data_IF_918455434312
#
_entry.id   IF_918455434312
#
_cell.length_a   1.000
_cell.length_b   1.000
_cell.length_c   1.000
_cell.angle_alpha   90.00
_cell.angle_beta   90.00
_cell.angle_gamma   90.00
#
_symmetry.space_group_name_H-M   'P 1'
#
loop_
_entity.id
_entity.type
_entity.pdbx_description
1 polymer ?
#
# COMPACT_ATOMS: atom_id res chain seq x y z
N UNK A 1 2.07 13.94 20.10
CA UNK A 1 2.83 13.16 20.87
C UNK A 1 3.92 12.98 20.17
N UNK A 2 3.31 12.66 19.05
CA UNK A 2 4.54 12.11 17.65
C UNK A 2 5.64 13.58 16.88
N UNK A 3 5.38 14.42 16.96
CA UNK A 3 5.83 15.64 16.34
C UNK A 3 7.46 16.12 16.77
N UNK A 4 8.11 15.14 17.76
CA UNK A 4 9.70 14.89 18.13
C UNK A 4 10.60 13.86 18.05
N UNK A 5 9.74 12.60 18.09
CA UNK A 5 10.72 11.74 18.68
C UNK A 5 11.22 10.80 17.51
N UNK A 6 10.44 10.78 16.22
CA UNK A 6 10.80 9.89 15.12
C UNK A 6 12.00 11.18 14.06
N UNK A 7 11.72 12.28 14.24
CA UNK A 7 12.74 12.90 13.40
C UNK A 7 14.06 12.90 14.46
N UNK A 8 14.13 13.03 15.70
CA UNK A 8 14.97 12.90 16.73
C UNK A 8 16.30 11.55 16.81
N UNK A 9 15.40 10.30 16.33
CA UNK A 9 15.25 9.41 16.23
C UNK A 9 16.34 8.34 15.04
N UNK A 10 15.32 9.38 13.64
CA UNK A 10 16.23 9.17 12.35
C UNK A 10 17.30 9.82 12.38
N UNK A 11 17.58 11.21 13.05
CA UNK A 11 18.42 11.95 12.86
C UNK A 11 19.77 10.62 13.39
N UNK A 12 19.90 10.35 14.79
CA UNK A 12 20.18 9.78 15.78
C UNK A 12 20.93 8.14 14.86
N UNK A 13 19.63 7.56 14.30
CA UNK A 13 19.95 6.38 13.26
C UNK A 13 21.43 6.30 11.96
N UNK A 14 20.84 7.90 11.41
CA UNK A 14 21.26 8.36 9.92
C UNK A 14 22.91 9.02 10.40
N UNK A 15 23.03 9.55 11.55
CA UNK A 15 24.63 9.85 12.55
C UNK A 15 25.43 8.47 12.40
N UNK A 16 24.49 7.09 13.07
CA UNK A 16 25.08 6.22 13.16
C UNK A 16 25.85 5.16 12.14
N UNK A 17 24.82 5.63 10.90
CA UNK A 17 25.18 4.95 9.80
C UNK A 17 26.23 5.69 8.60
N UNK A 18 26.78 6.97 9.27
CA UNK A 18 27.75 7.52 8.37
C UNK A 18 29.19 8.05 9.65
N UNK A 19 28.46 7.18 10.88
CA UNK A 19 29.83 7.46 11.88
C UNK A 19 31.20 7.68 11.15
N UNK A 20 31.81 6.72 10.54
CA UNK A 20 33.11 6.52 10.21
C UNK A 20 33.38 6.88 8.76
N UNK A 21 32.51 7.84 7.70
CA UNK A 21 32.50 8.24 6.88
C UNK A 21 32.24 10.06 6.49
N UNK A 22 33.00 10.27 5.44
CA UNK A 22 32.18 11.72 5.23
C UNK A 22 31.11 11.59 4.19
N UNK A 23 30.51 12.73 4.30
CA UNK A 23 29.00 12.64 3.98
C UNK A 23 28.42 14.04 3.83
N UNK A 24 28.29 14.40 2.57
CA UNK A 24 27.67 15.56 1.90
C UNK A 24 26.17 16.00 3.19
N UNK A 25 26.25 16.88 2.91
CA UNK A 25 24.42 17.65 3.89
C UNK A 25 23.49 17.13 2.92
N UNK A 26 23.18 17.00 1.72
CA UNK A 26 22.40 16.38 0.69
C UNK A 26 22.29 14.93 0.83
N UNK A 27 23.58 13.92 0.76
CA UNK A 27 23.19 12.60 1.10
C UNK A 27 22.62 12.31 2.67
N UNK A 28 23.15 13.17 3.85
CA UNK A 28 22.67 13.20 4.99
C UNK A 28 21.03 13.41 4.91
N UNK A 29 21.00 14.21 3.99
CA UNK A 29 19.28 14.61 4.50
C UNK A 29 18.51 13.75 3.36
N UNK A 30 18.97 13.27 1.91
CA UNK A 30 17.98 12.09 1.61
C UNK A 30 18.24 10.56 2.68
N UNK A 31 19.04 10.23 3.04
CA UNK A 31 18.82 9.01 4.29
C UNK A 31 17.99 9.33 5.22
N UNK A 32 18.12 10.38 6.01
CA UNK A 32 17.67 10.65 6.93
C UNK A 32 16.04 10.91 7.04
N UNK A 33 15.63 10.81 5.72
CA UNK A 33 14.37 11.28 5.84
C UNK A 33 13.74 10.00 4.84
N UNK A 34 14.75 9.17 4.24
CA UNK A 34 14.36 7.49 4.09
C UNK A 34 14.01 6.58 5.63
N UNK A 35 14.92 7.02 6.30
CA UNK A 35 14.79 6.31 7.71
C UNK A 35 13.50 6.91 8.52
N UNK A 36 13.47 8.47 8.27
CA UNK A 36 12.14 8.97 9.06
C UNK A 36 10.73 8.41 8.47
N UNK A 37 10.81 8.02 7.09
CA UNK A 37 9.68 7.13 6.22
C UNK A 37 9.80 6.07 7.11
N UNK A 38 10.63 5.14 7.21
CA UNK A 38 10.72 4.17 7.67
C UNK A 38 10.28 3.47 8.84
N UNK A 39 10.31 4.72 10.09
CA UNK A 39 10.07 4.22 11.24
C UNK A 39 8.55 5.05 11.31
N UNK A 40 8.28 6.05 10.41
CA UNK A 40 7.02 6.34 10.54
C UNK A 40 6.23 4.70 10.09
N UNK A 41 6.23 4.30 9.10
CA UNK A 41 5.55 3.05 8.84
C UNK A 41 5.59 2.04 9.94
N UNK A 42 7.14 1.82 10.27
CA UNK A 42 6.95 0.83 11.47
C UNK A 42 6.36 1.11 12.34
N UNK A 43 5.85 1.83 13.15
CA UNK A 43 5.07 2.74 14.20
C UNK A 43 3.54 2.90 14.16
N UNK A 44 3.49 3.05 12.57
CA UNK A 44 1.79 2.72 11.54
C UNK A 44 1.28 1.09 11.75
N UNK A 45 2.69 0.36 11.82
CA UNK A 45 2.68 -1.54 11.30
C UNK A 45 2.21 -1.77 12.86
N UNK A 46 3.12 -1.45 13.95
CA UNK A 46 3.07 -1.88 15.20
C UNK A 46 1.73 -1.77 15.49
N UNK A 47 0.88 -0.40 15.57
CA UNK A 47 -0.28 0.14 15.75
C UNK A 47 -1.43 -1.09 15.29
N UNK A 48 -1.39 -1.25 13.77
CA UNK A 48 -1.94 -2.68 12.84
C UNK A 48 -2.07 -3.79 13.35
N UNK A 49 -0.26 -4.44 13.82
CA UNK A 49 -0.78 -5.83 13.71
C UNK A 49 -0.66 -5.72 15.63
N UNK A 50 -0.52 -4.91 16.35
CA UNK A 50 -1.09 -5.31 17.71
C UNK A 50 -3.13 -5.07 18.04
N UNK A 51 -3.52 -4.26 17.12
CA UNK A 51 -4.53 -4.65 17.05
C UNK A 51 -5.66 -5.92 16.48
N UNK A 52 -4.71 -6.56 15.49
CA UNK A 52 -4.81 -7.73 14.50
C UNK A 52 -4.43 -8.80 15.21
N UNK A 53 -3.40 -8.66 16.47
CA UNK A 53 -3.38 -9.59 17.70
C UNK A 53 -4.42 -9.57 18.48
N UNK A 54 -5.27 -8.23 19.33
CA UNK A 54 -6.44 -8.60 20.18
C UNK A 54 -7.31 -9.20 19.86
N UNK A 55 -7.50 -9.39 18.53
CA UNK A 55 -8.54 -9.96 17.44
C UNK A 55 -8.29 -11.58 17.12
N UNK A 56 -7.21 -11.53 17.21
CA UNK A 56 -6.79 -12.69 16.73
C UNK A 56 -6.41 -13.26 15.35
N UNK A 57 -6.74 -12.05 14.73
CA UNK A 57 -6.31 -11.74 12.99
C UNK A 57 -4.59 -11.56 12.08
N UNK A 58 -3.73 -11.73 12.93
CA UNK A 58 -2.60 -11.83 13.05
C UNK A 58 -2.20 -12.22 11.44
N UNK A 59 -2.35 -13.81 10.75
CA UNK A 59 -2.41 -14.50 9.54
C UNK A 59 -3.54 -13.37 8.40
N UNK A 60 -4.85 -13.08 9.03
CA UNK A 60 -5.28 -12.74 8.04
C UNK A 60 -5.01 -11.37 7.64
N UNK A 61 -3.86 -10.67 8.36
CA UNK A 61 -3.94 -9.45 8.43
C UNK A 61 -2.91 -9.55 7.63
N UNK A 62 -1.57 -10.22 7.52
CA UNK A 62 -0.36 -10.24 6.92
C UNK A 62 -0.88 -10.76 5.46
N UNK A 63 -1.78 -12.22 5.21
CA UNK A 63 -2.19 -11.90 3.95
C UNK A 63 -2.79 -10.66 3.23
N UNK A 64 -3.72 -10.13 3.94
CA UNK A 64 -4.23 -9.33 3.07
C UNK A 64 -3.05 -7.83 2.81
N UNK A 65 -2.62 -7.90 3.90
CA UNK A 65 -1.41 -6.59 3.76
C UNK A 65 -0.57 -6.66 2.99
N UNK A 66 -0.02 -7.69 2.76
CA UNK A 66 0.97 -8.78 1.61
C UNK A 66 0.45 -8.16 0.34
N UNK A 67 -0.41 -8.33 0.26
CA UNK A 67 -1.21 -8.38 -1.32
C UNK A 67 -1.46 -6.99 -1.92
N UNK A 68 -1.98 -6.52 -0.83
CA UNK A 68 -2.29 -5.24 -1.28
C UNK A 68 -0.71 -4.60 -1.24
N UNK A 69 0.05 -4.94 -0.77
CA UNK A 69 1.44 -4.46 -1.22
C UNK A 69 2.39 -4.95 -2.16
N UNK A 70 2.31 -5.93 -2.84
CA UNK A 70 3.32 -6.48 -3.85
C UNK A 70 2.11 -5.52 -4.71
N UNK A 71 0.74 -5.54 -5.11
CA UNK A 71 -0.13 -4.30 -6.11
C UNK A 71 0.92 -2.96 -5.67
N UNK A 72 0.28 -2.43 -4.69
CA UNK A 72 0.86 -1.18 -4.37
C UNK A 72 2.26 -0.54 -4.87
N UNK A 73 3.34 -0.89 -4.63
CA UNK A 73 4.94 -0.70 -4.99
C UNK A 73 4.59 -0.09 -6.09
N UNK A 74 4.31 -0.81 -7.07
CA UNK A 74 4.20 0.14 -8.31
C UNK A 74 2.69 0.44 -8.96
N UNK A 75 1.43 0.45 -8.64
CA UNK A 75 0.53 1.19 -9.02
C UNK A 75 0.26 2.38 -8.11
N UNK A 76 1.20 3.08 -6.96
CA UNK A 76 0.48 3.77 -6.44
C UNK A 76 -0.59 4.35 -5.46
N UNK A 77 -1.10 5.29 -5.90
CA UNK A 77 -2.29 5.88 -4.97
C UNK A 77 -2.46 6.35 -4.17
N UNK A 78 -3.59 6.53 -4.22
CA UNK A 78 -3.82 7.70 -2.20
C UNK A 78 -3.22 7.43 -1.21
N UNK A 79 -2.93 8.47 -1.22
CA UNK A 79 -2.37 8.22 1.22
C UNK A 79 -3.44 9.26 1.60
N UNK A 80 -3.61 9.12 2.78
CA UNK A 80 -5.14 9.42 4.01
C UNK A 80 -3.49 11.04 3.89
N UNK A 81 -4.62 12.42 3.99
CA UNK A 81 -4.05 13.34 4.28
C UNK A 81 -3.48 13.72 5.48
N UNK A 82 -3.57 13.05 6.67
CA UNK A 82 -3.35 12.62 8.13
C UNK A 82 -2.28 11.99 8.45
N UNK A 83 -1.00 11.18 9.22
CA UNK A 83 -1.14 10.00 9.33
C UNK A 83 -2.19 9.06 10.12
N UNK A 84 -2.73 9.57 11.03
CA UNK A 84 -3.71 9.37 11.87
C UNK A 84 -4.78 8.68 11.08
N UNK A 85 -5.32 9.43 9.75
CA UNK A 85 -6.46 8.90 8.87
C UNK A 85 -5.68 7.23 8.33
N UNK A 86 -4.70 7.77 7.71
CA UNK A 86 -3.69 6.51 7.19
C UNK A 86 -4.41 5.32 8.35
N UNK A 87 -3.33 5.71 9.38
CA UNK A 87 -3.66 4.74 10.54
C UNK A 87 -5.27 3.94 10.28
N UNK A 88 -6.23 4.94 10.64
CA UNK A 88 -7.38 4.26 10.99
C UNK A 88 -7.79 3.31 9.90
N UNK A 89 -7.70 3.82 8.54
CA UNK A 89 -7.81 3.77 7.29
C UNK A 89 -7.14 2.04 7.02
N UNK A 90 -5.53 1.80 7.65
CA UNK A 90 -5.02 0.59 7.28
C UNK A 90 -5.52 -0.52 8.25
N UNK A 91 -6.08 0.11 9.96
CA UNK A 91 -6.52 -0.60 10.45
C UNK A 91 -8.04 -1.48 9.97
N UNK A 92 -8.66 -0.62 9.66
CA UNK A 92 -9.96 -0.69 8.87
C UNK A 92 -9.77 -1.99 7.41
N UNK A 93 -9.30 -1.75 7.02
CA UNK A 93 -8.96 -2.25 5.48
C UNK A 93 -7.98 -3.74 5.67
N UNK A 94 -7.11 -3.62 7.13
CA UNK A 94 -6.53 -4.64 7.38
C UNK A 94 -6.34 -5.73 8.41
N UNK A 95 -7.58 -5.37 9.26
CA UNK A 95 -7.87 -5.90 10.37
C UNK A 95 -9.79 -5.91 10.75
N UNK A 96 -10.03 -5.25 10.30
CA UNK A 96 -11.70 -5.00 10.43
C UNK A 96 -12.56 -5.74 9.39
N UNK A 97 -12.10 -5.33 7.92
CA UNK A 97 -12.52 -5.87 6.98
C UNK A 97 -11.75 -7.85 6.97
N UNK A 98 -11.11 -8.11 7.04
CA UNK A 98 -10.43 -9.28 7.17
C UNK A 98 -11.33 -10.28 7.86
N UNK A 99 -11.94 -9.48 9.37
CA UNK A 99 -12.50 -10.06 10.35
C UNK A 99 -13.71 -10.51 9.87
N UNK A 100 -14.28 -9.54 9.16
CA UNK A 100 -15.54 -9.81 8.90
C UNK A 100 -16.00 -11.15 7.38
N UNK A 101 -15.09 -11.06 6.89
CA UNK A 101 -14.84 -11.96 4.88
C UNK A 101 -14.10 -13.07 5.67
N UNK A 102 -13.35 -13.28 6.67
CA UNK A 102 -12.49 -14.66 6.57
C UNK A 102 -13.43 -15.76 6.04
N UNK A 103 -14.59 -15.90 6.84
CA UNK A 103 -15.38 -17.18 6.51
C UNK A 103 -16.50 -17.04 5.49
N UNK A 104 -15.79 -16.17 4.35
CA UNK A 104 -16.93 -16.13 3.25
C UNK A 104 -16.13 -17.35 2.36
N UNK A 105 -16.58 -17.83 1.81
CA UNK A 105 -16.08 -19.21 0.92
C UNK A 105 -16.71 -18.37 -0.54
N UNK A 106 -15.91 -18.30 -1.44
CA UNK A 106 -16.00 -17.59 -2.73
C UNK A 106 -15.89 -19.17 -3.91
N UNK A 107 -17.23 -19.14 -5.10
CA UNK A 107 -16.75 -20.01 -5.46
C UNK A 107 -16.11 -19.94 -6.57
N UNK A 108 -15.36 -20.79 -7.54
CA UNK A 108 -14.55 -20.96 -8.71
C UNK A 108 -14.50 -19.83 -9.90
N UNK A 109 -15.78 -19.32 -9.95
CA UNK A 109 -16.51 -18.50 -11.07
C UNK A 109 -16.18 -17.17 -10.19
N UNK A 110 -16.97 -17.11 -9.16
CA UNK A 110 -16.36 -16.09 -8.57
C UNK A 110 -15.11 -15.29 -8.73
N UNK A 111 -14.45 -16.21 -8.02
CA UNK A 111 -12.75 -15.77 -7.84
C UNK A 111 -12.55 -14.98 -9.09
N UNK A 112 -12.94 -16.13 -10.34
CA UNK A 112 -12.29 -15.46 -11.81
C UNK A 112 -12.54 -14.29 -12.10
N UNK A 113 -13.56 -13.96 -11.81
CA UNK A 113 -14.84 -12.89 -11.77
C UNK A 113 -14.05 -11.80 -11.66
N UNK A 114 -14.00 -11.44 -10.05
CA UNK A 114 -12.84 -10.67 -8.80
C UNK A 114 -11.83 -10.71 -9.10
N UNK A 115 -11.14 -11.56 -10.09
CA UNK A 115 -9.97 -11.38 -10.45
C UNK A 115 -10.02 -10.47 -12.05
N UNK A 116 -10.75 -11.02 -12.48
CA UNK A 116 -10.66 -10.00 -13.78
C UNK A 116 -11.04 -8.57 -13.26
N UNK A 117 -12.12 -8.32 -12.81
CA UNK A 117 -12.40 -6.88 -12.12
C UNK A 117 -11.18 -6.18 -11.96
N UNK A 118 -10.57 -6.74 -10.97
CA UNK A 118 -9.29 -6.39 -10.23
C UNK A 118 -8.67 -6.15 -11.05
N UNK A 119 -7.62 -7.20 -11.80
CA UNK A 119 -6.89 -6.52 -13.35
C UNK A 119 -7.61 -5.75 -14.08
N UNK A 120 -8.26 -5.16 -14.29
CA UNK A 120 -9.22 -4.40 -15.64
C UNK A 120 -9.03 -3.34 -14.64
N UNK A 121 -9.04 -2.69 -13.32
CA UNK A 121 -9.32 -0.98 -12.95
C UNK A 121 -7.19 -1.42 -12.60
N UNK A 122 -6.79 -2.13 -12.44
CA UNK A 122 -5.52 -1.84 -12.25
C UNK A 122 -4.58 -1.51 -13.45
N UNK A 123 -5.31 -2.34 -15.00
CA UNK A 123 -4.83 -1.94 -16.29
C UNK A 123 -4.69 -0.58 -16.70
N UNK A 124 -6.54 -0.02 -15.96
CA UNK A 124 -6.79 1.37 -16.22
C UNK A 124 -6.32 2.64 -15.71
N UNK A 125 -6.50 2.14 -14.26
CA UNK A 125 -5.78 3.48 -13.70
C UNK A 125 -4.54 3.60 -12.77
N UNK A 126 -4.12 2.09 -12.71
CA UNK A 126 -2.54 2.41 -12.33
C UNK A 126 -1.43 3.00 -13.47
N UNK A 127 -0.34 3.65 -13.08
CA UNK A 127 -0.03 3.63 -11.48
C UNK A 127 -1.28 5.52 -11.80
N UNK A 128 -1.05 5.52 -10.37
CA UNK A 128 -2.13 6.95 -9.92
C UNK A 128 -1.21 7.44 -9.32
N UNK A 129 -0.87 9.07 -9.58
CA UNK A 129 0.11 9.87 -9.10
C UNK A 129 -0.64 10.65 -8.17
N UNK A 130 -0.35 11.48 -7.01
CA UNK A 130 -0.93 12.07 -6.77
C UNK A 130 -0.40 13.57 -6.38
N UNK A 131 -1.04 15.32 -5.77
CA UNK A 131 -0.12 16.17 -5.99
C UNK A 131 1.30 16.47 -5.19
N UNK A 132 1.52 15.34 -4.28
CA UNK A 132 2.48 14.93 -3.36
C UNK A 132 4.01 14.53 -4.50
N UNK A 133 3.23 13.49 -5.07
CA UNK A 133 4.10 12.63 -6.08
C UNK A 133 3.96 12.78 -7.76
N UNK A 134 3.45 13.45 -8.33
CA UNK A 134 3.58 13.84 -9.41
C UNK A 134 4.42 13.17 -10.34
N UNK A 135 3.55 11.83 -11.78
CA UNK A 135 4.04 11.22 -12.43
C UNK A 135 4.41 11.65 -13.86
N UNK A 136 5.37 13.58 -14.11
CA UNK A 136 5.52 13.87 -15.51
C UNK A 136 6.43 12.64 -16.33
N UNK A 137 7.22 11.98 -15.92
CA UNK A 137 7.50 11.60 -16.90
C UNK A 137 6.86 10.07 -17.27
N UNK A 138 6.50 9.90 -18.78
CA UNK A 138 5.82 9.36 -19.46
C UNK A 138 6.21 8.24 -19.60
N UNK A 139 8.43 7.43 -19.97
CA UNK A 139 8.31 6.53 -19.96
C UNK A 139 7.92 6.01 -18.37
N UNK A 140 8.04 6.40 -17.71
CA UNK A 140 8.22 5.78 -16.04
C UNK A 140 6.48 6.03 -15.62
N UNK A 141 5.90 6.32 -15.87
CA UNK A 141 4.27 5.77 -15.79
C UNK A 141 4.11 4.58 -16.27
N UNK A 142 4.48 4.42 -17.87
CA UNK A 142 4.26 3.02 -18.83
C UNK A 142 5.08 1.82 -18.14
N UNK A 143 6.20 1.93 -17.61
CA UNK A 143 7.26 0.97 -16.88
C UNK A 143 6.61 0.66 -15.43
N UNK A 144 6.11 1.50 -14.83
CA UNK A 144 5.72 1.45 -13.36
C UNK A 144 3.42 0.67 -13.37
N UNK A 145 3.03 1.05 -14.53
CA UNK A 145 2.04 0.22 -15.28
C UNK A 145 2.17 -0.91 -15.44
N UNK A 146 3.11 -1.79 -16.49
CA UNK A 146 3.63 -2.70 -16.65
C UNK A 146 4.08 -3.64 -15.63
N UNK A 147 4.61 -2.95 -14.78
CA UNK A 147 4.99 -3.68 -13.47
C UNK A 147 3.84 -3.83 -12.20
N UNK A 148 2.89 -2.72 -12.79
CA UNK A 148 1.89 -2.90 -11.67
C UNK A 148 1.08 -4.25 -11.90
N UNK A 149 0.77 -4.46 -13.56
CA UNK A 149 0.15 -5.07 -14.37
C UNK A 149 0.40 -6.60 -13.84
N UNK A 150 1.61 -6.79 -13.71
CA UNK A 150 2.51 -8.34 -13.91
C UNK A 150 2.85 -8.76 -12.34
N UNK A 151 2.75 -7.63 -11.64
CA UNK A 151 2.50 -7.86 -10.16
C UNK A 151 1.15 -7.96 -9.30
N UNK A 152 0.06 -7.64 -10.07
CA UNK A 152 -1.16 -8.14 -9.85
C UNK A 152 -1.67 -9.13 -10.51
N UNK A 153 -0.93 -9.83 -11.61
CA UNK A 153 -1.13 -11.21 -12.49
C UNK A 153 -0.92 -11.76 -11.15
N UNK A 154 0.61 -12.22 -10.94
CA UNK A 154 1.12 -13.22 -9.88
C UNK A 154 0.07 -13.43 -8.78
N UNK A 155 -0.08 -12.10 -8.27
CA UNK A 155 -1.41 -12.28 -6.98
C UNK A 155 -2.45 -12.41 -7.23
N UNK A 156 -3.30 -12.53 -8.12
CA UNK A 156 -4.08 -13.19 -8.88
C UNK A 156 -4.23 -14.80 -9.02
N UNK A 157 -2.96 -14.77 -9.70
CA UNK A 157 -3.01 -16.22 -9.84
C UNK A 157 -2.64 -17.30 -8.53
N UNK A 158 -1.64 -16.92 -8.04
CA UNK A 158 -1.83 -16.99 -6.55
C UNK A 158 -3.65 -16.80 -5.85
N UNK A 159 -3.68 -16.40 -5.53
CA UNK A 159 -5.20 -16.25 -5.23
C UNK A 159 -5.83 -17.68 -5.67
N UNK A 160 -5.90 -18.01 -7.28
CA UNK A 160 -6.58 -19.15 -7.91
C UNK A 160 -6.09 -20.59 -7.94
N UNK A 161 -4.68 -20.53 -7.47
CA UNK A 161 -4.38 -21.54 -6.83
C UNK A 161 -4.10 -22.38 -5.87
N UNK A 162 -4.29 -21.37 -4.53
CA UNK A 162 -4.64 -21.55 -2.88
C UNK A 162 -5.64 -22.47 -2.82
N UNK A 163 -5.26 -23.79 -2.15
CA UNK A 163 -6.49 -24.77 -2.07
C UNK A 163 -7.72 -24.35 -1.14
N UNK A 164 -7.22 -23.42 0.10
CA UNK A 164 -7.67 -22.86 1.15
C UNK A 164 -8.87 -21.99 1.14
N UNK A 165 -10.38 -21.84 1.01
CA UNK A 165 -10.86 -21.24 0.40
C UNK A 165 -10.90 -19.36 0.75
N UNK A 166 -10.50 -19.64 2.46
CA UNK A 166 -10.05 -18.32 3.32
C UNK A 166 -9.13 -17.44 2.58
N UNK A 167 -8.17 -18.37 2.15
CA UNK A 167 -6.94 -17.69 1.59
C UNK A 167 -7.44 -16.90 0.55
N UNK A 168 -7.73 -17.71 -0.51
CA UNK A 168 -8.43 -16.89 -1.78
C UNK A 168 -9.08 -15.65 -1.40
N UNK A 169 -9.87 -15.28 -1.06
CA UNK A 169 -11.06 -14.39 -0.07
C UNK A 169 -9.87 -13.03 0.28
N UNK A 170 -9.11 -13.92 1.34
CA UNK A 170 -8.46 -12.55 1.80
C UNK A 170 -6.99 -11.87 0.95
N UNK A 171 -7.00 -12.73 -0.35
CA UNK A 171 -5.57 -12.26 -1.06
C UNK A 171 -6.79 -11.40 -2.03
N UNK A 172 -7.55 -11.36 -2.43
CA UNK A 172 -8.16 -10.92 -3.17
C UNK A 172 -9.08 -9.51 -2.55
N UNK A 173 -9.48 -9.61 -1.37
CA UNK A 173 -10.07 -8.79 -0.75
C UNK A 173 -8.39 -7.40 -0.70
N UNK A 174 -7.19 -8.40 -0.25
CA UNK A 174 -6.05 -6.89 -0.56
C UNK A 174 -5.71 -6.53 -1.69
N UNK A 175 -6.21 -6.89 -2.61
CA UNK A 175 -5.57 -6.84 -4.04
C UNK A 175 -7.24 -5.51 -4.52
N UNK A 176 -8.46 -6.07 -4.27
CA UNK A 176 -9.12 -5.42 -4.14
C UNK A 176 -9.01 -3.98 -3.35
N UNK A 177 -8.32 -3.83 -2.10
CA UNK A 177 -8.21 -2.67 -1.24
C UNK A 177 -7.09 -1.61 -1.87
N UNK A 178 -6.63 -2.25 -3.19
CA UNK A 178 -5.58 -1.67 -3.64
C UNK A 178 -6.29 -1.18 -4.74
N UNK A 179 -7.11 -1.40 -5.21
CA UNK A 179 -8.06 -1.19 -6.07
C UNK A 179 -8.79 0.26 -5.72
N UNK A 180 -9.62 0.45 -4.91
CA UNK A 180 -9.79 1.48 -4.27
C UNK A 180 -9.19 2.48 -3.98
N UNK A 181 -7.51 2.18 -3.42
CA UNK A 181 -6.81 3.06 -3.60
C UNK A 181 -6.18 4.10 -4.88
N UNK A 182 -6.55 3.38 -5.96
CA UNK A 182 -5.97 4.22 -7.29
C UNK A 182 -7.69 4.34 -8.13
N UNK A 183 -8.57 3.79 -7.77
CA UNK A 183 -9.85 4.73 -8.47
C UNK A 183 -9.70 5.76 -8.28
N UNK A 184 -10.74 6.47 -9.68
CA UNK A 184 -10.85 7.88 -9.39
C UNK A 184 -11.77 8.61 -8.19
N UNK A 185 -12.64 7.83 -8.17
CA UNK A 185 -13.99 8.00 -7.05
C UNK A 185 -13.15 8.51 -6.28
N UNK A 186 -12.05 7.37 -5.38
CA UNK A 186 -11.25 7.43 -4.31
C UNK A 186 -10.96 9.09 -3.99
N UNK A 187 -10.41 9.56 -5.19
CA UNK A 187 -9.52 11.13 -5.40
C UNK A 187 -10.24 11.64 -4.72
N UNK A 188 -11.44 12.06 -5.44
CA UNK A 188 -12.68 12.70 -5.62
C UNK A 188 -13.42 13.20 -4.37
N UNK A 189 -13.54 12.23 -3.59
CA UNK A 189 -14.06 11.93 -2.29
C UNK A 189 -13.09 12.26 -1.69
N UNK A 190 -11.95 12.14 -1.59
CA UNK A 190 -11.03 12.40 -0.73
C UNK A 190 -10.74 13.95 -0.54
N UNK A 191 -11.01 14.62 -1.97
CA UNK A 191 -10.95 15.97 -2.36
C UNK A 191 -9.01 15.83 -2.92
N UNK A 192 -8.51 15.47 -3.57
CA UNK A 192 -7.27 14.92 -3.63
C UNK A 192 -7.09 15.21 -5.48
N UNK A 193 -6.29 15.86 -5.86
CA UNK A 193 -5.84 15.74 -7.42
C UNK A 193 -5.35 14.71 -8.00
N UNK A 194 -6.38 14.19 -9.58
CA UNK A 194 -5.79 13.08 -9.71
C UNK A 194 -5.40 13.48 -11.26
N UNK A 195 -4.07 12.77 -11.88
CA UNK A 195 -3.92 12.93 -13.20
C UNK A 195 -2.56 13.89 -13.03
N UNK A 196 -1.79 14.44 -12.54
CA UNK A 196 -1.85 15.22 -12.20
C UNK A 196 -0.49 15.86 -13.61
N UNK A 197 -0.19 15.36 -13.82
CA UNK A 197 0.70 15.24 -15.46
C UNK A 197 0.02 15.70 -16.36
N UNK A 198 -1.31 15.62 -16.38
CA UNK A 198 -2.03 16.50 -17.70
C UNK A 198 -2.24 17.68 -17.51
N UNK A 199 -1.76 18.64 -16.35
CA UNK A 199 -2.22 19.82 -15.84
C UNK A 199 -0.86 20.63 -16.20
N UNK A 200 -0.21 20.39 -17.07
CA UNK A 200 1.08 21.19 -17.87
C UNK A 200 0.78 22.18 -18.45
#
# INVERSE_FOLDING_TARGET
MFSLTVPNMATKITKTIFRDREVDEDRFAIVKYGVEIFLVNVTKGIIVYLAAALLGMLWQTLVVHLSYLMIRRHSFGLHAKTSLGCTITSVVMFVILPYFVKEVQLSEWMIVLISGLILLNIAIFAPSDTENMPLFNAQKRHDLRRKSILNTMVVLVVANLIPWSEGSTLILLGAFCQTIAIHPLTYTLMKRRYNNYEKI
#
